data_IF_086175779828
#
_entry.id   IF_086175779828
#
_cell.length_a   1.000
_cell.length_b   1.000
_cell.length_c   1.000
_cell.angle_alpha   90.00
_cell.angle_beta   90.00
_cell.angle_gamma   90.00
#
_symmetry.space_group_name_H-M   'P 1'
#
loop_
_entity.id
_entity.type
_entity.pdbx_description
1 polymer ?
#
# COMPACT_ATOMS: atom_id res chain seq x y z
N UNK A 1 4.21 30.41 8.03
CA UNK A 1 3.97 29.28 8.66
C UNK A 1 4.93 28.47 8.56
N UNK A 2 5.85 27.96 8.83
CA UNK A 2 6.82 26.69 9.17
C UNK A 2 5.90 25.81 9.28
N UNK A 3 5.43 25.04 7.79
CA UNK A 3 4.30 23.91 8.04
C UNK A 3 5.48 22.52 8.75
N UNK A 4 4.40 22.15 9.21
CA UNK A 4 5.50 20.86 9.18
C UNK A 4 5.35 19.75 8.55
N UNK A 5 6.69 19.19 8.45
CA UNK A 5 6.85 18.17 7.09
C UNK A 5 6.13 17.05 7.54
N UNK A 6 5.64 16.65 7.03
CA UNK A 6 4.28 15.85 7.19
C UNK A 6 4.61 14.77 5.63
N UNK A 7 4.18 13.35 5.91
CA UNK A 7 4.51 12.73 5.06
C UNK A 7 3.26 11.58 5.05
N UNK A 8 2.79 11.29 3.84
CA UNK A 8 1.57 9.91 3.64
C UNK A 8 2.51 8.87 3.33
N UNK A 9 1.76 7.36 4.52
CA UNK A 9 2.67 6.33 4.06
C UNK A 9 1.45 5.30 3.07
N UNK A 10 2.17 5.00 1.96
CA UNK A 10 1.91 4.24 0.74
C UNK A 10 1.97 2.39 1.34
N UNK A 11 0.73 2.02 2.28
CA UNK A 11 0.57 0.62 2.32
C UNK A 11 -0.06 -0.24 1.31
N UNK A 12 0.62 -1.69 0.93
CA UNK A 12 0.17 -2.04 0.21
C UNK A 12 0.06 -3.70 0.90
N UNK A 13 -1.60 -4.13 0.25
CA UNK A 13 -2.34 -5.24 0.62
C UNK A 13 -1.64 -6.55 -0.20
N UNK A 14 -1.47 -7.63 0.41
CA UNK A 14 -1.39 -8.44 0.28
C UNK A 14 -1.75 -10.00 0.80
N UNK A 15 -1.45 -11.16 0.38
CA UNK A 15 -1.23 -12.30 1.71
C UNK A 15 -0.44 -13.10 1.37
N UNK A 16 0.14 -14.28 2.35
CA UNK A 16 1.18 -14.87 2.18
C UNK A 16 0.93 -16.07 1.11
N UNK A 17 -0.26 -16.16 0.83
CA UNK A 17 -0.59 -17.94 -0.03
C UNK A 17 -0.77 -17.66 -1.36
N UNK A 18 -0.08 -16.03 -1.58
CA UNK A 18 0.84 -15.92 -3.23
C UNK A 18 2.09 -16.62 -3.58
N UNK A 19 2.63 -16.51 -2.48
CA UNK A 19 4.30 -16.99 -2.73
C UNK A 19 5.50 -15.96 -2.67
N UNK A 20 6.61 -15.96 -2.61
CA UNK A 20 7.78 -15.12 -2.89
C UNK A 20 7.81 -14.22 -4.14
N UNK A 21 7.86 -14.94 -5.30
CA UNK A 21 7.71 -14.25 -6.10
C UNK A 21 6.52 -13.42 -6.62
N UNK A 22 5.80 -13.80 -6.80
CA UNK A 22 4.09 -12.79 -6.32
C UNK A 22 4.20 -11.22 -5.43
N UNK A 23 4.76 -11.92 -4.80
CA UNK A 23 4.98 -10.85 -3.34
C UNK A 23 6.30 -9.97 -3.78
N UNK A 24 7.23 -10.41 -4.14
CA UNK A 24 8.02 -9.82 -4.82
C UNK A 24 7.48 -8.64 -6.73
N UNK A 25 7.21 -9.10 -6.66
CA UNK A 25 5.88 -8.52 -8.29
C UNK A 25 5.27 -7.17 -7.42
N UNK A 26 4.62 -7.49 -6.36
CA UNK A 26 3.63 -6.55 -5.37
C UNK A 26 4.65 -5.63 -5.12
N UNK A 27 5.54 -5.86 -4.22
CA UNK A 27 6.49 -4.81 -3.76
C UNK A 27 6.98 -4.15 -4.89
N UNK A 28 7.58 -4.46 -6.06
CA UNK A 28 7.89 -3.69 -7.43
C UNK A 28 6.64 -2.96 -7.51
N UNK A 29 5.77 -3.34 -8.18
CA UNK A 29 4.69 -2.51 -8.56
C UNK A 29 4.07 -1.04 -7.47
N UNK A 30 4.65 -1.63 -6.02
CA UNK A 30 4.41 -0.27 -5.43
C UNK A 30 5.31 0.59 -5.18
N UNK A 31 6.41 0.17 -5.32
CA UNK A 31 7.88 1.08 -5.72
C UNK A 31 7.85 1.87 -7.12
N UNK A 32 7.18 1.20 -8.10
CA UNK A 32 7.12 1.95 -8.84
C UNK A 32 6.22 2.98 -9.21
N UNK A 33 4.58 2.62 -8.60
CA UNK A 33 3.97 3.97 -8.20
C UNK A 33 4.28 4.94 -7.43
N UNK A 34 4.62 4.83 -6.40
CA UNK A 34 5.00 5.56 -5.25
C UNK A 34 6.26 6.56 -5.56
N UNK A 35 7.29 5.94 -6.55
CA UNK A 35 8.47 7.20 -7.22
C UNK A 35 8.26 7.52 -8.19
N UNK A 36 7.02 7.01 -9.38
CA UNK A 36 6.19 8.03 -10.05
C UNK A 36 5.26 8.92 -9.24
N UNK A 37 4.88 8.51 -8.62
CA UNK A 37 3.27 9.70 -8.10
C UNK A 37 4.63 10.72 -7.05
N UNK A 38 5.74 10.48 -6.49
CA UNK A 38 6.51 11.61 -5.96
C UNK A 38 7.35 12.25 -6.48
N UNK A 39 7.73 11.74 -7.93
CA UNK A 39 8.60 12.21 -8.94
C UNK A 39 7.40 13.42 -10.10
N UNK A 40 6.10 13.25 -9.88
CA UNK A 40 5.30 13.72 -10.61
C UNK A 40 5.14 15.13 -10.32
N UNK A 41 5.80 15.84 -9.43
CA UNK A 41 5.55 17.13 -8.82
C UNK A 41 4.22 17.49 -8.55
N UNK A 42 2.87 16.51 -8.53
CA UNK A 42 1.58 17.33 -8.38
C UNK A 42 1.47 17.17 -6.86
N UNK A 43 2.02 16.17 -6.37
CA UNK A 43 1.78 15.96 -4.82
C UNK A 43 2.32 16.86 -3.98
N UNK A 44 1.96 17.37 -2.47
CA UNK A 44 2.10 18.77 -1.90
C UNK A 44 2.83 17.94 -0.51
N UNK A 45 2.95 16.42 -0.62
CA UNK A 45 3.58 15.73 0.41
C UNK A 45 4.06 14.51 -0.14
N UNK A 46 5.07 14.17 0.17
CA UNK A 46 6.08 12.66 0.06
C UNK A 46 4.99 11.71 0.61
N UNK A 47 5.10 10.61 -0.65
CA UNK A 47 4.67 9.09 -0.30
C UNK A 47 5.69 8.28 0.47
N UNK A 48 5.57 7.66 1.71
CA UNK A 48 6.86 6.27 1.96
C UNK A 48 6.04 5.15 1.36
N UNK A 49 6.68 4.87 0.86
CA UNK A 49 6.63 3.39 0.66
C UNK A 49 6.80 2.37 2.12
N UNK A 50 5.81 1.52 2.40
CA UNK A 50 5.66 0.52 3.56
C UNK A 50 6.11 -0.75 2.87
N UNK A 51 6.70 -1.79 3.27
CA UNK A 51 6.09 -3.12 3.28
C UNK A 51 5.07 -3.47 2.82
N UNK A 52 4.74 -4.71 2.11
CA UNK A 52 3.75 -5.60 1.44
C UNK A 52 3.55 -5.96 2.76
N UNK A 53 2.06 -5.75 3.23
CA UNK A 53 1.33 -6.33 4.36
C UNK A 53 0.24 -7.42 3.66
N UNK A 54 0.70 -8.70 4.40
CA UNK A 54 0.26 -10.27 3.88
C UNK A 54 -0.53 -10.88 4.80
N UNK A 55 -0.51 -9.87 6.73
CA UNK A 55 -0.94 -10.63 7.64
C UNK A 55 -1.67 -9.67 8.41
N UNK A 56 -2.06 -10.22 9.98
CA UNK A 56 -2.59 -9.52 10.54
C UNK A 56 -1.97 -8.97 11.51
N UNK A 57 -0.52 -9.33 11.56
CA UNK A 57 0.75 -8.82 12.84
C UNK A 57 1.40 -7.83 11.49
N UNK A 58 1.67 -7.62 10.73
CA UNK A 58 1.96 -6.30 9.51
C UNK A 58 1.26 -5.55 9.84
N UNK A 59 0.08 -5.75 9.13
CA UNK A 59 -1.26 -4.86 9.10
C UNK A 59 -1.47 -3.91 10.93
N UNK A 60 -1.60 -4.48 11.82
CA UNK A 60 -1.73 -3.84 12.98
C UNK A 60 -0.19 -3.42 13.42
N UNK A 61 0.83 -4.03 13.09
CA UNK A 61 2.13 -3.02 13.72
C UNK A 61 2.04 -1.66 12.66
N UNK A 62 1.67 -1.58 11.35
CA UNK A 62 2.11 -1.02 10.85
C UNK A 62 1.07 0.18 11.20
N UNK A 63 0.26 0.19 11.74
CA UNK A 63 -1.20 1.16 12.21
C UNK A 63 -0.82 1.72 13.48
N UNK A 64 0.10 1.15 14.29
CA UNK A 64 0.49 1.12 15.81
C UNK A 64 1.64 2.61 15.22
N UNK A 65 2.82 2.18 13.89
CA UNK A 65 3.81 2.87 14.15
C UNK A 65 3.38 4.26 13.55
N UNK A 66 2.19 3.87 12.61
CA UNK A 66 1.77 5.36 11.87
C UNK A 66 0.67 5.92 12.95
N UNK A 67 0.39 5.36 13.53
CA UNK A 67 -0.20 6.55 15.03
C UNK A 67 1.07 7.04 15.98
N UNK A 68 2.17 6.66 16.13
CA UNK A 68 2.92 6.78 16.86
C UNK A 68 3.81 7.90 16.24
N UNK A 69 4.33 7.77 14.95
CA UNK A 69 5.36 8.75 13.97
C UNK A 69 4.38 10.23 13.96
N UNK A 70 4.61 11.16 14.65
CA UNK A 70 4.45 12.49 14.48
C UNK A 70 4.18 13.10 13.21
N UNK A 71 5.22 12.64 11.99
CA UNK A 71 5.42 13.26 10.61
C UNK A 71 4.39 12.37 9.94
N UNK A 72 3.85 11.14 10.18
CA UNK A 72 2.68 10.60 9.62
C UNK A 72 1.09 11.42 9.51
N UNK A 73 0.86 11.52 8.62
CA UNK A 73 -0.06 12.53 8.42
C UNK A 73 -1.44 11.80 7.99
N UNK A 74 -1.12 10.29 7.50
CA UNK A 74 -2.17 9.68 6.60
C UNK A 74 -1.59 8.40 6.08
N UNK A 75 -2.41 7.14 6.50
CA UNK A 75 -1.96 5.89 5.52
C UNK A 75 -2.92 5.73 4.34
N UNK A 76 -2.16 5.53 3.16
CA UNK A 76 -2.90 5.49 1.69
C UNK A 76 -2.85 3.97 1.98
N UNK A 77 -3.72 2.92 1.49
CA UNK A 77 -3.73 1.56 1.10
C UNK A 77 -3.89 1.58 -0.01
N UNK A 78 -3.12 0.36 -0.76
CA UNK A 78 -3.99 -0.50 -2.08
C UNK A 78 -3.45 -1.97 -2.05
N UNK A 79 -5.26 -2.15 -2.61
CA UNK A 79 -4.85 -3.75 -2.13
C UNK A 79 -4.78 -4.31 -3.62
N UNK A 80 -3.46 -4.64 -3.92
CA UNK A 80 -2.91 -5.06 -4.89
C UNK A 80 -3.35 -6.56 -5.85
N UNK A 81 -2.91 -7.36 -5.09
CA UNK A 81 -3.72 -8.76 -4.61
C UNK A 81 -4.91 -8.75 -3.47
N UNK A 82 -5.80 -10.20 -3.75
CA UNK A 82 -6.47 -10.27 -2.44
C UNK A 82 -5.96 -10.51 -1.25
N UNK A 83 -6.61 -9.30 -0.36
CA UNK A 83 -6.05 -9.30 1.14
C UNK A 83 -7.15 -9.28 1.35
N UNK A 84 -7.24 -10.36 2.81
CA UNK A 84 -8.46 -10.91 3.39
C UNK A 84 -8.89 -9.91 4.54
N UNK A 85 -9.87 -9.50 4.34
CA UNK A 85 -10.09 -8.08 5.19
C UNK A 85 -10.32 -8.22 6.81
N UNK A 86 -10.37 -9.57 7.11
CA UNK A 86 -10.32 -10.22 8.55
C UNK A 86 -9.20 -9.76 9.31
N UNK A 87 -7.97 -9.69 8.41
CA UNK A 87 -6.57 -9.24 9.03
C UNK A 87 -6.43 -7.69 8.97
N UNK A 88 -7.09 -7.11 8.38
CA UNK A 88 -7.01 -5.80 8.77
C UNK A 88 -8.31 -5.09 9.98
N UNK A 89 -8.73 -6.14 10.53
CA UNK A 89 -9.57 -5.68 11.52
C UNK A 89 -9.33 -4.71 12.55
N UNK A 90 -8.60 -5.85 13.10
CA UNK A 90 -7.87 -5.24 14.56
C UNK A 90 -6.90 -3.85 14.13
N UNK A 91 -5.85 -4.01 13.44
CA UNK A 91 -5.27 -2.71 12.41
C UNK A 91 -5.94 -1.35 12.16
N UNK A 92 -6.84 -1.83 11.68
CA UNK A 92 -7.74 -0.29 11.11
C UNK A 92 -8.85 -0.17 13.02
N UNK A 93 -9.02 -1.08 13.64
CA UNK A 93 -9.82 -0.68 14.98
C UNK A 93 -9.09 0.35 15.66
N UNK A 94 -7.33 0.34 15.55
CA UNK A 94 -6.62 0.81 16.55
C UNK A 94 -5.95 2.13 15.94
N UNK A 95 -6.25 2.16 14.26
CA UNK A 95 -5.51 3.56 13.61
C UNK A 95 -6.68 4.96 14.14
N UNK A 96 -5.85 5.73 14.05
CA UNK A 96 -6.46 6.83 14.75
C UNK A 96 -5.81 8.07 13.41
N UNK A 97 -5.21 8.19 12.30
CA UNK A 97 -5.11 8.82 11.57
C UNK A 97 -6.32 8.97 10.11
N UNK A 98 -5.97 9.69 9.35
CA UNK A 98 -7.18 9.60 8.10
C UNK A 98 -6.21 8.52 7.36
N UNK A 99 -7.22 7.55 6.54
CA UNK A 99 -6.98 6.85 5.53
C UNK A 99 -7.78 7.28 4.02
N UNK A 100 -7.13 6.96 3.20
CA UNK A 100 -7.17 6.91 2.18
C UNK A 100 -7.54 5.20 1.36
N UNK A 101 -8.76 4.77 1.01
CA UNK A 101 -8.30 3.30 0.05
C UNK A 101 -8.10 3.68 -1.43
N UNK A 102 -6.57 3.86 -2.17
CA UNK A 102 -6.73 3.73 -3.02
C UNK A 102 -7.08 2.63 -4.65
N UNK A 103 -8.13 3.03 -4.67
CA UNK A 103 -8.48 2.01 -5.67
C UNK A 103 -7.99 2.14 -7.28
N UNK A 104 -7.01 1.28 -7.39
CA UNK A 104 -6.07 1.56 -8.73
C UNK A 104 -5.65 -0.11 -8.99
N UNK A 105 -5.01 0.05 -10.09
CA UNK A 105 -4.18 -0.97 -10.53
C UNK A 105 -3.16 -0.48 -11.54
N UNK A 106 -2.06 -1.56 -12.06
CA UNK A 106 -0.65 -1.20 -11.53
C UNK A 106 -0.93 -0.81 -13.50
N UNK A 107 -1.34 -1.92 -14.47
CA UNK A 107 -1.40 -1.38 -15.77
C UNK A 107 -2.68 -0.88 -16.37
N UNK A 108 -2.83 -0.26 -17.26
CA UNK A 108 -3.71 0.53 -17.33
C UNK A 108 -4.68 -0.01 -17.99
N UNK A 109 -4.48 -1.46 -19.29
CA UNK A 109 -4.74 -1.75 -20.14
C UNK A 109 -4.80 -3.83 -19.46
N UNK A 110 -6.00 -4.38 -20.16
CA UNK A 110 -5.84 -5.72 -20.13
C UNK A 110 -4.65 -6.21 -21.27
N UNK A 111 -4.01 -6.94 -20.95
CA UNK A 111 -3.25 -7.67 -21.84
C UNK A 111 -4.24 -8.57 -22.31
N UNK A 112 -4.84 -8.75 -23.29
CA UNK A 112 -5.80 -9.97 -24.20
C UNK A 112 -5.22 -10.65 -24.59
N UNK A 113 -3.78 -10.51 -25.62
CA UNK A 113 -2.96 -11.77 -26.08
C UNK A 113 -2.38 -12.48 -25.26
N UNK A 114 -1.97 -12.20 -23.79
CA UNK A 114 -0.94 -13.17 -22.51
C UNK A 114 -1.69 -13.32 -21.45
N UNK A 115 -2.76 -12.58 -21.25
CA UNK A 115 -3.72 -12.74 -20.04
C UNK A 115 -3.52 -14.24 -19.43
N UNK A 116 -2.54 -14.57 -18.72
CA UNK A 116 -3.38 -16.21 -17.72
C UNK A 116 -3.37 -15.89 -16.88
N UNK A 117 -3.69 -17.20 -15.85
CA UNK A 117 -3.60 -17.50 -14.30
C UNK A 117 -2.72 -16.52 -13.46
N UNK A 118 -1.26 -16.50 -13.79
CA UNK A 118 -0.87 -16.18 -13.19
C UNK A 118 -0.86 -14.29 -12.63
N UNK A 119 -0.51 -13.88 -13.90
CA UNK A 119 -1.89 -12.52 -14.15
C UNK A 119 -2.68 -12.46 -13.74
N UNK A 120 -3.71 -13.11 -13.22
CA UNK A 120 -4.92 -12.80 -12.88
C UNK A 120 -4.83 -13.16 -11.07
N UNK A 121 -3.41 -13.50 -10.42
CA UNK A 121 -3.16 -13.50 -9.40
C UNK A 121 -1.93 -12.50 -8.60
N UNK A 122 -1.51 -11.95 -9.58
CA UNK A 122 -0.63 -10.72 -9.66
C UNK A 122 -0.87 -9.63 -9.17
#
# INVERSE_FOLDING_TARGET
MMGKNYKFWFATGSQDLYGEECLAKVAEHSRIIVENLNNSGVLPFELVRKPTLIDSASIRRLFHEANADETCAGVITWMHTFSPAKSWILGLKEYRKPLLHLHTQFNQEIPYDTIDMDFMNE
#
